data_IF_152164035107
#
_entry.id   IF_152164035107
#
_cell.length_a   1.000
_cell.length_b   1.000
_cell.length_c   1.000
_cell.angle_alpha   90.00
_cell.angle_beta   90.00
_cell.angle_gamma   90.00
#
_symmetry.space_group_name_H-M   'P 1'
#
loop_
_entity.id
_entity.type
_entity.pdbx_description
1 polymer ?
#
# COMPACT_ATOMS: atom_id res chain seq x y z
N UNK A 1 26.10 -6.27 -4.39
CA UNK A 1 27.22 -4.96 -4.87
C UNK A 1 26.54 -4.32 -3.96
N UNK A 2 27.59 -3.42 -3.30
CA UNK A 2 27.64 -2.07 -2.48
C UNK A 2 27.14 -0.79 -3.38
N UNK A 3 26.25 0.02 -3.68
CA UNK A 3 26.44 1.23 -4.09
C UNK A 3 25.99 2.46 -3.16
N UNK A 4 25.94 3.73 -3.61
CA UNK A 4 25.85 5.00 -2.98
C UNK A 4 24.42 4.79 -2.26
N UNK A 5 23.47 3.92 -3.25
CA UNK A 5 22.32 3.75 -2.48
C UNK A 5 21.88 2.74 -1.53
N UNK A 6 22.94 1.84 -1.12
CA UNK A 6 22.75 0.89 -0.77
C UNK A 6 22.89 -0.35 -1.42
N UNK A 7 22.11 -1.69 -0.80
CA UNK A 7 22.57 -2.97 -1.72
C UNK A 7 22.05 -2.83 -3.31
N UNK A 8 23.00 -3.45 -4.17
CA UNK A 8 22.13 -3.52 -5.34
C UNK A 8 21.96 -5.01 -5.80
N UNK A 9 21.31 -5.56 -6.40
CA UNK A 9 21.11 -6.96 -6.69
C UNK A 9 20.73 -6.86 -8.12
N UNK A 10 21.25 -7.61 -9.12
CA UNK A 10 21.22 -7.98 -10.62
C UNK A 10 20.21 -9.21 -10.59
N UNK A 11 19.06 -9.11 -11.18
CA UNK A 11 18.29 -10.52 -11.77
C UNK A 11 19.46 -11.25 -12.71
N UNK A 12 19.07 -12.55 -13.16
CA UNK A 12 19.80 -13.10 -14.27
C UNK A 12 18.92 -12.71 -15.64
N UNK A 13 18.21 -11.92 -15.41
CA UNK A 13 17.95 -10.97 -16.93
C UNK A 13 18.62 -9.61 -17.05
N UNK A 14 19.05 -9.23 -16.13
CA UNK A 14 19.76 -8.00 -16.06
C UNK A 14 19.08 -6.97 -15.70
N UNK A 15 18.75 -7.05 -14.73
CA UNK A 15 17.56 -5.90 -14.37
C UNK A 15 17.70 -5.82 -13.03
N UNK A 16 17.78 -4.65 -12.17
CA UNK A 16 17.56 -4.64 -11.04
C UNK A 16 16.51 -4.51 -9.82
N UNK A 17 16.90 -5.37 -9.23
CA UNK A 17 15.83 -5.76 -7.95
C UNK A 17 15.22 -4.38 -7.41
N UNK A 18 14.28 -3.65 -7.00
CA UNK A 18 14.73 -2.48 -6.81
C UNK A 18 13.80 -2.37 -5.57
N UNK A 19 13.74 -1.82 -4.05
CA UNK A 19 13.33 -1.56 -3.11
C UNK A 19 12.33 -0.15 -2.95
N UNK A 20 11.08 -0.45 -2.35
CA UNK A 20 10.10 0.54 -2.95
C UNK A 20 9.96 1.01 -1.22
N UNK A 21 9.71 2.47 -1.19
CA UNK A 21 8.85 2.98 0.25
C UNK A 21 8.00 3.70 -0.37
N UNK A 22 6.86 3.04 0.63
CA UNK A 22 5.35 3.25 0.93
C UNK A 22 5.54 4.44 1.73
N UNK A 23 4.48 5.77 1.06
CA UNK A 23 4.60 7.11 1.60
C UNK A 23 3.00 7.14 2.06
N UNK A 24 2.86 7.99 2.98
CA UNK A 24 1.29 8.32 3.49
C UNK A 24 1.26 9.82 3.76
N UNK A 25 0.23 10.39 3.24
CA UNK A 25 0.31 11.66 3.57
C UNK A 25 -0.32 11.98 5.09
N UNK A 26 1.16 12.53 5.99
CA UNK A 26 0.88 12.88 7.12
C UNK A 26 0.23 14.16 7.56
N UNK A 27 -1.35 14.19 7.75
CA UNK A 27 -2.03 15.59 8.29
C UNK A 27 -1.96 16.52 8.99
N UNK A 28 -1.09 16.37 9.79
CA UNK A 28 -0.26 17.19 10.57
C UNK A 28 0.62 18.17 10.16
N UNK A 29 1.90 17.44 9.37
CA UNK A 29 2.79 18.06 8.51
C UNK A 29 2.34 18.74 7.22
N UNK A 30 0.82 18.07 6.47
CA UNK A 30 1.00 18.09 4.99
C UNK A 30 2.00 17.83 4.05
N UNK A 31 2.18 16.79 4.32
CA UNK A 31 3.55 16.14 3.72
C UNK A 31 3.56 14.91 3.69
N UNK A 32 3.79 13.97 2.60
CA UNK A 32 4.37 12.75 2.36
C UNK A 32 5.40 12.03 2.89
N UNK A 33 5.59 11.26 4.41
CA UNK A 33 6.22 10.75 4.41
C UNK A 33 6.39 9.16 4.37
N UNK A 34 7.30 8.34 4.75
CA UNK A 34 7.02 7.22 4.28
C UNK A 34 6.96 5.98 5.99
N UNK A 35 6.33 5.27 5.42
CA UNK A 35 5.40 4.60 6.42
C UNK A 35 6.04 3.37 6.59
N UNK A 36 6.10 2.33 5.17
CA UNK A 36 6.88 1.35 5.16
C UNK A 36 7.88 1.04 4.15
N UNK A 37 8.61 0.29 4.13
CA UNK A 37 9.76 -0.34 3.17
C UNK A 37 9.34 -1.79 2.37
N UNK A 38 9.65 -2.13 1.27
CA UNK A 38 9.26 -2.85 0.70
C UNK A 38 10.72 -3.73 0.20
N UNK A 39 11.77 -4.25 0.54
CA UNK A 39 12.91 -5.00 0.15
C UNK A 39 12.43 -6.38 -0.68
N UNK A 40 13.38 -5.75 -1.96
CA UNK A 40 13.09 -7.19 -2.77
C UNK A 40 14.27 -8.22 -2.69
N UNK A 41 15.01 -7.84 -1.91
CA UNK A 41 15.99 -8.95 -1.53
C UNK A 41 15.34 -10.11 -1.10
N UNK A 42 14.44 -9.96 -0.15
CA UNK A 42 13.41 -10.86 0.19
C UNK A 42 12.13 -11.05 0.38
N UNK A 43 11.65 -10.51 -0.71
CA UNK A 43 10.31 -10.19 -0.84
C UNK A 43 9.25 -9.42 0.06
N UNK A 44 9.82 -9.06 1.09
CA UNK A 44 9.19 -8.73 2.71
C UNK A 44 9.24 -6.92 2.60
N UNK A 45 7.57 -6.39 2.84
CA UNK A 45 7.47 -5.49 3.69
C UNK A 45 7.90 -5.20 5.09
N UNK A 46 8.16 -3.89 5.80
CA UNK A 46 8.87 -3.60 6.57
C UNK A 46 7.92 -2.29 7.01
N UNK A 47 6.98 -2.19 8.21
CA UNK A 47 6.58 -1.00 8.65
C UNK A 47 7.91 -0.05 9.24
N UNK A 48 7.76 1.23 9.50
CA UNK A 48 8.50 1.90 10.00
C UNK A 48 8.12 2.01 11.41
N UNK A 49 9.04 2.09 12.39
CA UNK A 49 8.64 1.98 14.00
C UNK A 49 8.24 3.22 14.10
N UNK A 50 6.73 2.92 15.48
CA UNK A 50 6.02 4.04 15.18
C UNK A 50 5.10 5.01 14.14
N UNK A 51 5.25 4.43 13.05
CA UNK A 51 4.56 5.27 12.08
C UNK A 51 3.30 3.65 11.69
N UNK A 52 2.24 4.58 10.96
CA UNK A 52 1.00 3.58 10.87
C UNK A 52 0.70 4.39 9.45
N UNK A 53 -0.05 3.48 8.79
CA UNK A 53 -0.91 4.71 7.33
C UNK A 53 -2.03 5.00 8.19
N UNK A 54 -2.75 6.23 7.69
CA UNK A 54 -3.55 7.05 8.07
C UNK A 54 -4.67 6.64 6.87
N UNK A 55 -5.77 6.37 7.32
CA UNK A 55 -6.82 6.21 6.03
C UNK A 55 -8.03 7.05 6.75
N UNK A 56 -8.15 7.85 5.75
CA UNK A 56 -9.52 9.24 5.82
C UNK A 56 -10.79 8.60 5.97
N UNK A 57 -11.22 7.79 6.94
CA UNK A 57 -12.57 7.30 7.56
C UNK A 57 -12.25 7.11 9.09
N UNK A 58 -13.29 7.30 9.84
CA UNK A 58 -13.54 7.04 11.04
C UNK A 58 -12.87 5.85 11.41
N UNK A 59 -13.12 5.24 11.06
CA UNK A 59 -12.65 3.85 11.63
C UNK A 59 -10.56 3.51 11.71
N UNK A 60 -10.17 4.26 10.94
CA UNK A 60 -8.54 4.37 9.79
C UNK A 60 -8.28 2.89 9.92
N UNK A 61 -9.00 2.57 9.36
CA UNK A 61 -8.78 1.04 8.18
C UNK A 61 -8.97 1.28 6.77
N UNK A 62 -8.25 0.33 5.93
CA UNK A 62 -7.87 0.20 4.35
C UNK A 62 -9.72 0.26 4.11
N UNK A 63 -9.94 1.02 2.60
CA UNK A 63 -11.04 0.68 2.32
C UNK A 63 -10.98 -1.06 1.84
N UNK A 64 -12.33 -1.51 1.34
CA UNK A 64 -12.23 -2.81 1.40
C UNK A 64 -11.61 -2.73 -0.58
N UNK A 65 -10.92 -3.76 -0.86
CA UNK A 65 -10.86 -3.41 -2.53
C UNK A 65 -11.73 -4.06 -3.23
N UNK A 66 -13.08 -4.34 -3.21
CA UNK A 66 -14.00 -4.53 -4.06
C UNK A 66 -15.51 -3.68 -3.22
N UNK A 67 -15.98 -2.88 -3.73
CA UNK A 67 -17.26 -2.10 -3.35
C UNK A 67 -18.20 -3.04 -3.20
N UNK A 68 -18.94 -2.80 -1.48
CA UNK A 68 -20.00 -3.46 -1.19
C UNK A 68 -20.69 -4.03 -2.15
N UNK A 69 -21.29 -3.20 -3.12
CA UNK A 69 -22.10 -3.10 -4.02
C UNK A 69 -21.94 -4.08 -5.32
N UNK A 70 -20.34 -4.28 -5.65
CA UNK A 70 -19.04 -4.32 -6.53
C UNK A 70 -19.24 -2.94 -7.41
N UNK A 71 -18.67 -3.24 -8.26
CA UNK A 71 -18.59 -2.32 -8.90
C UNK A 71 -19.44 -1.36 -10.36
N UNK A 72 -20.03 -2.62 -10.11
CA UNK A 72 -21.70 -2.11 -11.24
C UNK A 72 -22.56 -2.13 -10.23
N UNK A 73 -22.52 -2.12 -8.97
CA UNK A 73 -23.96 -2.43 -7.87
C UNK A 73 -24.77 -2.82 -8.02
N UNK A 74 -24.45 -4.02 -8.79
CA UNK A 74 -25.47 -5.61 -9.49
C UNK A 74 -25.55 -6.46 -8.09
N UNK A 75 -24.39 -6.40 -7.06
CA UNK A 75 -24.15 -7.17 -6.15
C UNK A 75 -25.48 -6.63 -4.72
N UNK A 76 -26.19 -5.26 -5.18
CA UNK A 76 -27.19 -4.86 -3.60
C UNK A 76 -28.36 -4.56 -4.91
N UNK A 77 -28.67 -5.35 -5.87
CA UNK A 77 -30.20 -5.30 -6.60
C UNK A 77 -31.36 -6.41 -6.38
N UNK A 78 -30.96 -7.02 -5.25
CA UNK A 78 -31.85 -8.06 -4.67
C UNK A 78 -32.63 -7.46 -3.56
N UNK A 79 -32.57 -6.07 -3.22
CA UNK A 79 -33.11 -5.56 -1.81
C UNK A 79 -34.33 -5.09 -2.18
N UNK A 80 -34.61 -4.41 -3.07
CA UNK A 80 -35.82 -3.46 -4.05
C UNK A 80 -36.44 -4.78 -4.10
N UNK A 81 -36.94 -5.91 -4.08
CA UNK A 81 -38.44 -6.73 -4.48
C UNK A 81 -38.96 -7.55 -3.28
N UNK A 82 -39.86 -6.84 -2.65
CA UNK A 82 -40.44 -7.63 -2.21
C UNK A 82 -42.10 -6.64 -1.78
N UNK A 83 -42.76 -6.12 -3.51
CA UNK A 83 -44.16 -5.87 -2.67
C UNK A 83 -45.14 -7.16 -2.62
#
# INVERSE_FOLDING_TARGET
MLGITGIIRIDSNGDRNADYSLLDLDPASNTFEPVADYFAINYSIRMIPGKTIDWANQKNLPPPGVPVCGFDGNKCQHSRKSH
#
